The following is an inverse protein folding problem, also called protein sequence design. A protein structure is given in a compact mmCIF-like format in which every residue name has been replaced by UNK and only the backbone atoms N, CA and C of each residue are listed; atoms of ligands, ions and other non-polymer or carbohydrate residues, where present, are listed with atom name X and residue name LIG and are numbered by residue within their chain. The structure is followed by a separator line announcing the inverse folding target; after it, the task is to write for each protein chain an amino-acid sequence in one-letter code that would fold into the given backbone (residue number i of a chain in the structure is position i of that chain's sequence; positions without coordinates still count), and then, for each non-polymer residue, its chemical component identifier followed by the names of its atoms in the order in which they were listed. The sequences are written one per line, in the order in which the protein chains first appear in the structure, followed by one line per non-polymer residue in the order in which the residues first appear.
data_IF_244088369147
#
_entry.id   IF_244088369147
#
_cell.length_a   1.000
_cell.length_b   1.000
_cell.length_c   1.000
_cell.angle_alpha   90.00
_cell.angle_beta   90.00
_cell.angle_gamma   90.00
#
_symmetry.space_group_name_H-M   'P 1'
#
loop_
_entity.id
_entity.type
_entity.pdbx_description
1 polymer ?
#
# COMPACT_ATOMS: atom_id res chain seq x y z
N UNK A 1 -26.77 -5.83 -29.33
CA UNK A 1 -25.85 -5.34 -27.82
C UNK A 1 -25.93 -6.31 -27.07
N UNK A 2 -25.25 -7.37 -27.00
CA UNK A 2 -24.84 -8.23 -25.64
C UNK A 2 -25.03 -7.46 -24.44
N UNK A 3 -25.88 -7.50 -23.33
CA UNK A 3 -25.43 -6.95 -21.97
C UNK A 3 -24.47 -7.31 -21.54
N UNK A 4 -23.43 -6.72 -21.27
CA UNK A 4 -21.90 -6.27 -20.76
C UNK A 4 -22.04 -7.18 -19.07
N UNK A 5 -22.04 -8.25 -19.12
CA UNK A 5 -21.80 -8.99 -17.58
C UNK A 5 -21.46 -7.97 -16.71
N UNK A 6 -22.45 -7.57 -15.47
CA UNK A 6 -21.72 -7.15 -14.26
C UNK A 6 -19.67 -8.11 -13.85
N UNK A 7 -19.02 -7.35 -13.53
CA UNK A 7 -18.50 -8.13 -13.19
C UNK A 7 -18.73 -8.32 -12.24
N UNK A 8 -18.07 -9.97 -11.61
CA UNK A 8 -18.13 -10.50 -10.01
C UNK A 8 -17.04 -9.75 -9.13
N UNK A 9 -17.55 -10.49 -8.45
CA UNK A 9 -16.29 -10.47 -6.92
C UNK A 9 -15.12 -10.78 -7.58
N UNK A 10 -15.10 -12.15 -7.67
CA UNK A 10 -13.57 -12.60 -8.36
C UNK A 10 -12.95 -11.60 -9.39
N UNK A 11 -13.87 -11.22 -9.82
CA UNK A 11 -13.02 -10.48 -11.09
C UNK A 11 -12.26 -9.09 -10.77
N UNK A 12 -12.57 -8.35 -10.15
CA UNK A 12 -12.73 -7.48 -9.34
C UNK A 12 -11.24 -7.46 -8.30
N UNK A 13 -11.45 -8.49 -7.42
CA UNK A 13 -10.60 -8.88 -6.76
C UNK A 13 -9.07 -9.02 -7.41
N UNK A 14 -8.92 -9.90 -8.80
CA UNK A 14 -8.42 -10.06 -9.73
C UNK A 14 -7.40 -8.93 -10.01
N UNK A 15 -8.51 -7.95 -10.72
CA UNK A 15 -8.40 -6.58 -11.30
C UNK A 15 -7.44 -5.81 -10.04
N UNK A 16 -7.95 -5.95 -9.20
CA UNK A 16 -6.96 -5.17 -7.69
C UNK A 16 -5.34 -6.06 -7.54
N UNK A 17 -5.26 -7.10 -7.68
CA UNK A 17 -4.51 -7.96 -7.25
C UNK A 17 -2.88 -7.39 -9.09
N UNK A 18 -3.66 -7.09 -9.84
CA UNK A 18 -3.53 -6.76 -11.66
C UNK A 18 -2.45 -5.50 -10.96
N UNK A 19 -3.03 -4.41 -10.16
CA UNK A 19 -2.71 -3.10 -10.01
C UNK A 19 -1.14 -3.07 -9.47
N UNK A 20 -0.32 -2.01 -9.85
CA UNK A 20 0.71 -1.82 -9.41
C UNK A 20 0.42 -0.33 -8.29
N UNK A 21 1.05 -0.47 -7.15
CA UNK A 21 1.23 0.64 -6.28
C UNK A 21 2.85 1.11 -6.20
N UNK A 22 2.69 2.46 -5.51
CA UNK A 22 3.78 2.90 -5.16
C UNK A 22 3.78 3.56 -3.85
N UNK A 23 4.56 4.40 -2.90
CA UNK A 23 4.58 5.40 -2.37
C UNK A 23 4.82 6.24 -2.95
N UNK A 24 3.61 7.48 -2.17
CA UNK A 24 3.82 9.01 -2.74
C UNK A 24 5.50 9.33 -2.53
N UNK A 25 5.88 10.26 -3.18
CA UNK A 25 7.25 10.73 -3.14
C UNK A 25 7.48 11.89 -2.47
N UNK A 26 6.22 13.04 -1.86
CA UNK A 26 6.19 13.42 -0.89
C UNK A 26 6.07 13.44 0.34
N UNK A 27 6.63 11.70 0.39
CA UNK A 27 6.40 11.22 2.05
C UNK A 27 7.32 10.53 2.20
N UNK A 28 8.29 10.43 3.37
CA UNK A 28 9.45 9.55 3.50
C UNK A 28 8.73 8.94 5.22
N UNK A 29 9.28 7.46 4.84
CA UNK A 29 9.78 6.40 6.45
C UNK A 29 10.39 6.73 6.70
N UNK A 30 10.68 7.31 7.96
CA UNK A 30 12.45 7.44 8.91
C UNK A 30 12.40 6.75 10.27
N UNK A 31 13.13 6.02 10.43
CA UNK A 31 13.02 5.62 11.74
C UNK A 31 14.05 6.60 13.01
N UNK A 32 13.64 7.23 13.99
CA UNK A 32 14.11 7.28 14.83
C UNK A 32 13.74 6.82 16.35
N UNK A 33 15.23 6.98 16.64
CA UNK A 33 14.97 6.35 18.29
C UNK A 33 14.20 4.55 18.35
N UNK A 34 14.34 4.32 17.50
CA UNK A 34 14.20 2.88 17.60
C UNK A 34 12.28 2.61 16.99
N UNK A 35 11.35 4.10 16.62
CA UNK A 35 10.33 4.12 15.98
C UNK A 35 10.18 4.40 14.71
N UNK A 36 8.99 4.09 13.74
CA UNK A 36 8.66 4.67 12.46
C UNK A 36 7.93 6.21 12.37
N UNK A 37 8.56 7.06 12.07
CA UNK A 37 7.16 8.39 11.34
C UNK A 37 7.42 8.41 10.41
N UNK A 38 6.11 8.26 9.30
CA UNK A 38 5.94 8.61 8.27
C UNK A 38 5.44 10.41 8.34
N UNK A 39 6.53 10.80 7.15
CA UNK A 39 6.86 12.59 7.61
C UNK A 39 6.78 13.12 5.88
N UNK A 40 5.95 13.91 6.10
CA UNK A 40 5.66 14.91 4.69
C UNK A 40 6.91 15.42 4.49
N UNK A 41 7.23 15.27 3.00
CA UNK A 41 8.20 16.52 1.99
C UNK A 41 7.60 17.07 1.29
N UNK A 42 8.11 17.72 0.30
CA UNK A 42 7.93 18.46 -1.13
C UNK A 42 6.76 18.90 -1.14
N UNK A 43 5.79 18.84 -2.12
CA UNK A 43 4.59 19.64 -1.51
C UNK A 43 3.83 19.17 -0.26
N UNK A 44 3.97 17.87 0.17
CA UNK A 44 2.92 17.56 1.02
C UNK A 44 3.09 18.55 2.37
N UNK A 45 4.20 18.69 2.87
CA UNK A 45 4.70 18.99 3.94
C UNK A 45 4.07 21.09 3.73
N UNK A 46 4.04 21.42 2.29
CA UNK A 46 3.64 22.35 2.85
C UNK A 46 1.85 22.89 2.65
N UNK A 47 1.37 21.80 2.63
CA UNK A 47 -0.14 21.52 2.98
C UNK A 47 -0.55 21.04 4.32
N UNK A 48 0.71 19.79 4.79
CA UNK A 48 0.35 19.13 5.94
C UNK A 48 1.46 19.19 6.81
N UNK A 49 1.57 19.26 7.84
CA UNK A 49 2.88 19.21 9.08
C UNK A 49 1.98 17.92 10.23
N UNK A 50 1.19 16.70 9.68
CA UNK A 50 0.79 15.44 10.14
C UNK A 50 2.20 14.64 10.10
N UNK A 51 2.38 13.74 11.25
CA UNK A 51 3.27 12.93 10.97
C UNK A 51 2.23 11.64 11.64
N UNK A 52 2.85 10.62 10.60
CA UNK A 52 2.17 9.34 11.04
C UNK A 52 3.07 8.69 11.62
N UNK A 53 2.75 7.30 12.60
CA UNK A 53 3.75 6.83 13.14
C UNK A 53 2.98 5.53 13.37
N UNK A 54 3.46 4.74 11.83
CA UNK A 54 2.69 3.13 11.24
C UNK A 54 3.65 2.49 12.21
N UNK A 55 2.95 1.07 12.66
CA UNK A 55 3.44 0.19 13.19
C UNK A 55 4.78 -0.39 12.31
N UNK A 56 5.55 -1.40 13.57
CA UNK A 56 6.44 -2.33 12.12
C UNK A 56 5.70 -3.04 10.68
N UNK A 57 4.62 -4.05 11.16
CA UNK A 57 3.97 -4.13 9.73
C UNK A 57 3.47 -3.49 8.74
N UNK A 58 3.03 -1.92 9.18
CA UNK A 58 2.66 -1.06 8.04
C UNK A 58 4.19 -0.54 7.93
N UNK A 59 5.21 -0.60 8.71
CA UNK A 59 6.43 -0.07 8.53
C UNK A 59 7.07 -0.43 7.27
N UNK A 60 6.89 -2.27 7.17
CA UNK A 60 7.43 -3.29 6.52
C UNK A 60 6.78 -3.06 5.21
N UNK A 61 5.16 -3.28 4.66
CA UNK A 61 4.65 -2.51 3.65
C UNK A 61 4.72 -1.86 3.12
N UNK A 62 4.98 -0.49 3.75
CA UNK A 62 5.63 0.90 3.13
C UNK A 62 6.74 0.39 2.17
N UNK A 63 7.77 -0.11 3.26
CA UNK A 63 9.02 -0.31 1.90
C UNK A 63 8.86 -0.70 1.12
N UNK A 64 8.02 -2.34 1.05
CA UNK A 64 7.63 -3.09 0.00
C UNK A 64 6.99 -2.74 -1.22
N UNK A 65 6.50 -1.41 -0.80
CA UNK A 65 6.06 -0.53 -2.10
C UNK A 65 6.83 0.77 -2.53
N UNK A 66 7.74 0.95 -1.70
CA UNK A 66 9.59 1.64 -2.45
C UNK A 66 9.22 1.87 -3.80
N UNK A 67 9.09 0.93 -4.28
CA UNK A 67 9.08 0.42 -5.89
C UNK A 67 7.66 -0.48 -6.62
N UNK A 68 7.04 0.01 -8.18
CA UNK A 68 6.25 0.15 -8.37
C UNK A 68 5.69 -1.87 -7.71
N UNK A 69 5.14 -2.18 -7.17
CA UNK A 69 4.70 -3.62 -6.77
C UNK A 69 2.76 -3.69 -7.02
N UNK A 70 2.63 -4.74 -7.31
CA UNK A 70 1.09 -5.91 -6.79
C UNK A 70 1.01 -5.75 -5.07
N UNK A 71 -0.38 -5.99 -5.12
CA UNK A 71 -1.12 -6.77 -3.36
C UNK A 71 -0.03 -8.13 -3.78
N UNK A 72 -0.53 -8.75 -4.62
CA UNK A 72 0.24 -10.48 -4.42
C UNK A 72 1.76 -10.46 -4.46
N UNK A 73 2.30 -9.79 -4.71
CA UNK A 73 3.98 -9.54 -4.83
C UNK A 73 4.37 -9.49 -3.56
N UNK A 74 3.67 -8.35 -2.72
CA UNK A 74 3.75 -7.73 -1.01
C UNK A 74 3.08 -8.69 -0.24
N UNK A 75 2.25 -9.71 -0.44
CA UNK A 75 1.74 -10.29 0.17
C UNK A 75 2.47 -11.71 0.27
N UNK A 76 3.08 -12.42 -1.49
CA UNK A 76 4.00 -13.06 -1.20
C UNK A 76 5.27 -13.08 -0.17
N UNK A 77 5.80 -11.67 -0.33
CA UNK A 77 6.84 -11.38 0.38
C UNK A 77 6.62 -11.21 2.08
N UNK A 78 5.49 -11.19 2.30
CA UNK A 78 5.07 -10.81 3.92
C UNK A 78 4.89 -12.11 4.55
N UNK A 79 4.23 -13.33 3.32
CA UNK A 79 4.23 -14.60 4.00
C UNK A 79 5.56 -15.17 4.20
N UNK A 80 6.57 -15.05 3.78
CA UNK A 80 7.95 -15.28 3.67
C UNK A 80 8.89 -15.07 5.26
N UNK A 81 8.61 -13.53 5.69
CA UNK A 81 8.77 -12.75 6.64
C UNK A 81 8.09 -13.02 7.86
N UNK A 82 6.66 -13.25 7.81
CA UNK A 82 6.13 -12.96 9.15
C UNK A 82 5.25 -14.53 9.16
N UNK A 83 5.06 -15.40 10.30
CA UNK A 83 4.40 -16.62 10.96
C UNK A 83 2.98 -16.00 10.99
N UNK A 84 2.04 -15.67 9.93
CA UNK A 84 1.13 -15.61 10.27
C UNK A 84 -0.24 -16.16 9.08
N UNK A 85 -1.16 -15.92 9.41
CA UNK A 85 -2.43 -17.35 8.21
C UNK A 85 -2.11 -16.27 7.26
N UNK A 86 -2.18 -16.26 5.58
CA UNK A 86 -2.42 -15.73 4.90
C UNK A 86 -3.47 -15.12 4.41
N UNK A 87 -4.72 -15.36 5.09
CA UNK A 87 -5.95 -14.41 4.98
C UNK A 87 -5.50 -13.57 5.84
N UNK A 88 -4.72 -12.92 7.32
CA UNK A 88 -4.47 -12.37 7.76
C UNK A 88 -3.63 -11.37 6.74
N UNK A 89 -2.52 -12.08 6.78
CA UNK A 89 -1.40 -11.00 5.79
C UNK A 89 -2.44 -10.29 4.70
N UNK A 90 -2.86 -10.57 3.90
CA UNK A 90 -3.76 -10.15 3.01
C UNK A 90 -5.08 -9.51 3.07
N UNK A 91 -5.42 -9.15 4.39
CA UNK A 91 -6.46 -8.41 4.87
C UNK A 91 -5.26 -7.17 5.33
N UNK A 92 -4.22 -7.48 6.04
CA UNK A 92 -3.11 -6.17 6.15
C UNK A 92 -2.99 -5.64 4.86
N UNK A 93 -2.79 -6.18 4.43
CA UNK A 93 -2.37 -5.66 3.26
C UNK A 93 -3.34 -5.04 2.00
N UNK A 94 -4.46 -5.18 1.86
CA UNK A 94 -5.34 -4.86 1.66
C UNK A 94 -5.91 -3.45 2.10
N UNK A 95 -6.15 -3.25 3.31
CA UNK A 95 -6.34 -2.52 4.30
C UNK A 95 -5.54 -1.44 4.17
N UNK A 96 -3.84 -1.65 3.89
CA UNK A 96 -2.72 -0.82 4.39
C UNK A 96 -3.01 -0.06 2.97
N UNK A 97 -3.29 -0.88 1.63
CA UNK A 97 -3.49 -0.07 0.31
C UNK A 97 -4.47 0.85 0.54
N UNK A 98 -5.80 0.45 0.64
CA UNK A 98 -6.90 1.54 0.92
C UNK A 98 -6.76 2.48 1.62
N UNK A 99 -6.04 2.25 2.56
CA UNK A 99 -5.67 3.63 4.07
C UNK A 99 -4.90 4.49 3.58
N UNK A 100 -4.05 4.30 2.96
CA UNK A 100 -2.75 5.13 2.29
C UNK A 100 -3.40 5.43 0.99
N UNK A 101 -4.04 4.52 -0.01
CA UNK A 101 -4.59 5.56 -0.75
C UNK A 101 -5.32 6.54 -0.52
N UNK A 102 -6.42 6.40 0.44
CA UNK A 102 -7.63 7.42 0.69
C UNK A 102 -6.46 8.93 1.59
N UNK A 103 -5.12 8.68 1.83
CA UNK A 103 -4.55 9.86 2.33
C UNK A 103 -3.63 9.81 1.27
N UNK A 104 -3.58 9.82 -0.07
CA UNK A 104 -2.90 9.56 -1.00
C UNK A 104 -0.95 9.85 -0.77
N UNK A 105 -1.40 8.64 0.03
CA UNK A 105 0.45 7.87 0.61
C UNK A 105 0.97 7.38 -0.38
N UNK A 106 0.08 6.28 -1.13
CA UNK A 106 -0.01 5.43 -2.16
C UNK A 106 -0.15 5.99 -3.38
N UNK A 107 0.16 5.94 -4.32
CA UNK A 107 -0.29 6.01 -5.87
C UNK A 107 -0.57 5.04 -6.58
N UNK A 108 -1.87 4.55 -7.43
CA UNK A 108 -1.58 4.08 -8.23
C UNK A 108 -0.61 4.21 -9.47
N UNK A 109 -0.03 2.48 -10.33
CA UNK A 109 1.17 3.00 -11.34
C UNK A 109 -0.01 2.77 -12.13
N UNK A 110 -0.34 3.85 -13.22
CA UNK A 110 -0.97 4.17 -14.14
C UNK A 110 0.07 3.71 -15.68
N UNK A 111 -0.13 2.60 -16.13
CA UNK A 111 0.53 2.04 -17.44
C UNK A 111 0.00 3.07 -18.79
N UNK A 112 0.80 3.86 -19.23
CA UNK A 112 0.52 4.62 -20.28
C UNK A 112 0.33 4.15 -21.45
#
# INVERSE_FOLDING_TARGET
MEPIASPTRSDLLQKINEKKYHVNSDYLLREIAGEYAIIPVGTACQISNAVMVPNDTAAFLWNAFQQPRTISEVVAQALEEYEAAEDTIQNSALNFVHDTLRYALLEEVISL
#
